data_IF_243956589552
#
_entry.id   IF_243956589552
#
_cell.length_a   1.000
_cell.length_b   1.000
_cell.length_c   1.000
_cell.angle_alpha   90.00
_cell.angle_beta   90.00
_cell.angle_gamma   90.00
#
_symmetry.space_group_name_H-M   'P 1'
#
loop_
_entity.id
_entity.type
_entity.pdbx_description
1 polymer ?
#
# COMPACT_ATOMS: atom_id res chain seq x y z
N UNK A 1 -41.01 -2.50 15.51
CA UNK A 1 -41.27 -1.09 14.71
C UNK A 1 -39.80 -0.88 14.10
N UNK A 2 -39.95 -1.74 13.09
CA UNK A 2 -38.94 -1.34 11.92
C UNK A 2 -39.49 -1.97 10.51
N UNK A 3 -39.49 -0.89 9.73
CA UNK A 3 -39.84 -1.85 7.95
C UNK A 3 -40.67 -0.19 7.36
N UNK A 4 -39.71 1.22 8.02
CA UNK A 4 -40.19 2.25 7.10
C UNK A 4 -39.03 3.25 6.83
N UNK A 5 -37.95 2.50 6.47
CA UNK A 5 -36.49 3.23 5.76
C UNK A 5 -36.24 3.09 4.18
N UNK A 6 -37.25 1.65 3.80
CA UNK A 6 -36.92 1.15 2.80
C UNK A 6 -38.05 1.60 1.26
N UNK A 7 -39.09 2.68 2.08
CA UNK A 7 -39.92 2.97 0.90
C UNK A 7 -39.71 4.29 0.31
N UNK A 8 -38.96 5.19 0.87
CA UNK A 8 -38.65 6.41 -0.03
C UNK A 8 -37.34 6.84 -0.59
N UNK A 9 -36.74 5.77 -1.31
CA UNK A 9 -35.87 5.82 -2.10
C UNK A 9 -36.39 5.38 -3.96
N UNK A 10 -36.92 5.49 -4.57
CA UNK A 10 -37.12 5.48 -5.91
C UNK A 10 -37.45 7.11 -6.52
N UNK A 11 -37.51 7.96 -6.00
CA UNK A 11 -38.04 9.44 -6.58
C UNK A 11 -37.31 10.44 -6.96
N UNK A 12 -35.85 10.67 -6.46
CA UNK A 12 -35.53 11.86 -5.84
C UNK A 12 -33.66 11.38 -6.60
N UNK A 13 -33.10 10.40 -7.34
CA UNK A 13 -32.08 10.40 -7.87
C UNK A 13 -32.02 10.21 -8.99
N UNK A 14 -32.70 11.99 -9.78
CA UNK A 14 -32.96 11.75 -11.12
C UNK A 14 -31.60 13.33 -11.25
N UNK A 15 -31.12 14.05 -10.30
CA UNK A 15 -29.76 14.64 -10.91
C UNK A 15 -28.45 14.08 -10.49
N UNK A 16 -27.41 14.05 -11.54
CA UNK A 16 -26.20 13.52 -10.63
C UNK A 16 -25.25 13.92 -9.49
N UNK A 17 -25.65 15.52 -9.48
CA UNK A 17 -25.17 16.22 -8.51
C UNK A 17 -26.10 15.54 -6.87
N UNK A 18 -27.40 14.94 -6.62
CA UNK A 18 -27.82 14.61 -5.37
C UNK A 18 -27.11 13.25 -5.62
N UNK A 19 -26.60 12.65 -6.18
CA UNK A 19 -25.40 10.90 -6.23
C UNK A 19 -23.91 11.32 -5.80
N UNK A 20 -23.42 12.81 -5.14
CA UNK A 20 -22.37 12.56 -5.04
C UNK A 20 -22.47 12.83 -3.30
N UNK A 21 -23.87 13.66 -3.09
CA UNK A 21 -24.07 14.32 -2.11
C UNK A 21 -24.28 12.44 -1.12
N UNK A 22 -25.47 12.12 -1.47
CA UNK A 22 -25.45 10.90 -1.39
C UNK A 22 -24.29 9.69 -0.83
N UNK A 23 -23.86 9.57 -1.77
CA UNK A 23 -21.83 8.94 -1.93
C UNK A 23 -21.46 9.47 -0.42
N UNK A 24 -21.46 10.80 -0.46
CA UNK A 24 -21.05 11.37 1.26
C UNK A 24 -21.35 11.09 2.28
N UNK A 25 -22.74 11.22 2.00
CA UNK A 25 -23.47 10.45 3.57
C UNK A 25 -23.57 9.33 3.61
N UNK A 26 -23.48 8.42 3.22
CA UNK A 26 -23.32 6.96 3.09
C UNK A 26 -21.90 6.43 3.53
N UNK A 27 -20.94 7.25 3.33
CA UNK A 27 -19.57 6.98 3.53
C UNK A 27 -19.48 7.21 4.67
N UNK A 28 -19.65 8.64 5.14
CA UNK A 28 -19.80 9.18 6.56
C UNK A 28 -20.22 8.11 7.46
N UNK A 29 -21.93 7.62 7.09
CA UNK A 29 -21.80 6.91 8.16
C UNK A 29 -21.71 5.49 7.99
N UNK A 30 -20.60 4.97 7.10
CA UNK A 30 -19.95 4.08 7.25
C UNK A 30 -19.19 4.16 8.11
N UNK A 31 -18.48 4.95 8.29
CA UNK A 31 -17.06 5.44 8.94
C UNK A 31 -17.25 5.48 10.40
N UNK A 32 -19.02 5.96 10.96
CA UNK A 32 -19.47 6.35 12.17
C UNK A 32 -19.67 5.21 12.75
N UNK A 33 -20.68 4.40 11.77
CA UNK A 33 -20.65 2.41 11.87
C UNK A 33 -19.51 2.06 12.48
N UNK A 34 -18.55 2.13 11.72
CA UNK A 34 -17.47 0.87 11.78
C UNK A 34 -16.21 2.10 12.04
N UNK A 35 -15.94 2.32 13.47
CA UNK A 35 -14.84 3.27 13.94
C UNK A 35 -13.69 2.22 13.75
N UNK A 36 -13.70 1.04 13.58
CA UNK A 36 -12.29 0.37 13.73
C UNK A 36 -11.60 0.07 12.55
N UNK A 37 -12.71 0.63 11.46
CA UNK A 37 -12.57 0.01 9.98
C UNK A 37 -12.32 -1.52 9.91
N UNK A 38 -12.22 -1.94 8.73
CA UNK A 38 -11.85 -3.43 8.61
C UNK A 38 -12.36 -3.80 7.05
N UNK A 39 -12.80 -4.92 7.10
CA UNK A 39 -13.66 -6.15 5.42
C UNK A 39 -15.00 -5.45 6.00
N UNK A 40 -15.32 -5.91 6.52
CA UNK A 40 -16.80 -5.45 6.92
C UNK A 40 -17.24 -4.63 6.67
N UNK A 41 -16.75 -3.32 6.88
CA UNK A 41 -17.45 -2.34 6.20
C UNK A 41 -17.61 -1.80 4.90
N UNK A 42 -16.57 -2.82 4.01
CA UNK A 42 -16.98 -2.47 2.67
C UNK A 42 -16.37 -1.50 1.95
N UNK A 43 -15.96 -0.36 3.03
CA UNK A 43 -15.48 1.00 2.69
C UNK A 43 -14.74 1.06 1.52
N UNK A 44 -13.97 0.62 1.11
CA UNK A 44 -12.80 0.57 0.00
C UNK A 44 -13.81 0.12 -1.03
N UNK A 45 -14.68 -0.99 -1.43
CA UNK A 45 -15.47 -1.12 -2.18
C UNK A 45 -16.62 -0.14 -2.94
N UNK A 46 -17.02 0.24 -1.69
CA UNK A 46 -18.03 1.40 -1.67
C UNK A 46 -17.09 3.14 -2.20
N UNK A 47 -16.25 3.07 -1.92
CA UNK A 47 -15.29 4.35 -2.86
C UNK A 47 -14.80 4.00 -4.21
N UNK A 48 -14.61 2.85 -4.53
CA UNK A 48 -14.26 1.95 -6.05
C UNK A 48 -15.44 2.56 -6.62
N UNK A 49 -16.82 2.10 -6.42
CA UNK A 49 -17.49 2.91 -6.94
C UNK A 49 -18.03 3.82 -7.09
N UNK A 50 -17.90 4.62 -6.30
CA UNK A 50 -18.19 6.00 -6.31
C UNK A 50 -17.33 6.99 -7.22
N UNK A 51 -16.31 6.61 -7.06
CA UNK A 51 -14.96 7.20 -8.25
C UNK A 51 -15.62 6.81 -8.90
N UNK A 52 -15.47 5.22 -9.36
CA UNK A 52 -15.71 5.26 -11.06
C UNK A 52 -16.97 5.58 -11.75
N UNK A 53 -17.84 5.48 -10.88
CA UNK A 53 -19.39 6.32 -11.34
C UNK A 53 -19.47 7.35 -12.13
N UNK A 54 -18.64 8.41 -11.42
CA UNK A 54 -18.17 9.78 -11.97
C UNK A 54 -16.77 10.49 -12.89
N UNK A 55 -15.99 9.10 -13.04
CA UNK A 55 -15.02 9.57 -13.99
C UNK A 55 -15.35 9.60 -14.93
N UNK A 56 -16.35 9.25 -15.89
CA UNK A 56 -16.90 9.58 -17.40
C UNK A 56 -17.21 11.48 -17.41
N UNK A 57 -17.81 11.58 -15.67
CA UNK A 57 -18.55 13.49 -15.96
C UNK A 57 -17.55 14.37 -15.55
N UNK A 58 -17.12 14.85 -16.50
CA UNK A 58 -16.16 15.88 -16.27
C UNK A 58 -16.63 16.97 -15.85
N UNK A 59 -18.14 17.30 -15.85
CA UNK A 59 -18.85 18.28 -15.49
C UNK A 59 -18.23 18.27 -13.37
N UNK A 60 -18.00 16.83 -12.98
CA UNK A 60 -17.79 16.78 -11.78
C UNK A 60 -16.14 16.74 -11.08
N UNK A 61 -15.07 16.74 -12.59
CA UNK A 61 -13.95 17.05 -11.78
C UNK A 61 -13.14 18.10 -10.95
N UNK A 62 -14.05 19.03 -10.82
CA UNK A 62 -13.69 20.40 -10.18
C UNK A 62 -14.64 20.33 -9.07
N UNK A 63 -15.56 19.56 -8.65
CA UNK A 63 -16.10 19.54 -7.48
C UNK A 63 -15.13 19.16 -6.12
N UNK A 64 -15.14 20.12 -5.32
CA UNK A 64 -14.28 19.94 -4.18
C UNK A 64 -14.92 18.22 -3.28
N UNK A 65 -16.42 17.99 -3.40
CA UNK A 65 -16.69 16.59 -3.02
C UNK A 65 -16.61 15.71 -3.39
N UNK A 66 -15.76 15.65 -4.83
CA UNK A 66 -15.62 14.64 -5.78
C UNK A 66 -14.33 14.37 -5.31
N UNK A 67 -13.04 15.45 -5.38
CA UNK A 67 -11.85 15.03 -5.14
C UNK A 67 -11.52 14.91 -3.46
N UNK A 68 -12.47 15.34 -2.65
CA UNK A 68 -12.39 14.49 -1.40
C UNK A 68 -12.39 13.58 -1.60
N UNK A 69 -13.96 12.68 -2.32
CA UNK A 69 -13.86 11.25 -2.31
C UNK A 69 -12.62 10.13 -3.04
N UNK A 70 -11.74 10.98 -4.39
CA UNK A 70 -10.56 10.31 -4.76
C UNK A 70 -9.68 10.39 -3.51
N UNK A 71 -9.20 11.46 -2.84
CA UNK A 71 -8.64 11.53 -1.64
C UNK A 71 -8.74 10.21 -0.76
N UNK A 72 -9.79 10.30 -0.17
CA UNK A 72 -10.33 9.02 0.79
C UNK A 72 -10.28 7.66 -0.27
N UNK A 73 -10.03 7.78 -1.67
CA UNK A 73 -9.98 6.30 -1.96
C UNK A 73 -8.50 5.98 -2.10
N UNK A 74 -8.00 7.42 -2.54
CA UNK A 74 -6.24 7.25 -2.49
C UNK A 74 -5.62 6.56 -1.08
N UNK A 75 -6.56 7.28 0.08
CA UNK A 75 -5.90 6.45 1.21
C UNK A 75 -6.14 5.29 1.94
N UNK A 76 -7.30 4.82 1.29
CA UNK A 76 -7.37 3.56 1.28
C UNK A 76 -6.68 2.16 0.43
N UNK A 77 -5.85 3.15 -0.61
CA UNK A 77 -4.96 1.90 -1.42
C UNK A 77 -3.60 1.81 -1.17
N UNK A 78 -2.85 0.58 -2.06
CA UNK A 78 -1.77 0.30 -1.03
C UNK A 78 -0.71 1.32 -1.65
N UNK A 79 -1.27 1.84 -3.32
CA UNK A 79 -0.19 3.03 -3.74
C UNK A 79 -1.13 4.19 -3.61
N UNK A 80 -1.12 5.09 -3.09
CA UNK A 80 -1.82 6.49 -3.42
C UNK A 80 -1.40 7.16 -3.59
N UNK A 81 -0.09 7.32 -4.44
CA UNK A 81 0.89 8.17 -5.19
C UNK A 81 0.31 8.14 -7.16
N UNK A 82 -0.06 6.55 -7.08
CA UNK A 82 -0.35 6.35 -8.49
C UNK A 82 -1.87 6.75 -8.95
N UNK A 83 -3.28 6.85 -7.90
CA UNK A 83 -4.24 7.60 -7.68
C UNK A 83 -4.06 9.08 -8.12
N UNK A 84 -3.40 9.70 -7.39
CA UNK A 84 -2.79 11.00 -7.30
C UNK A 84 -2.42 11.76 -8.81
N UNK A 85 -1.40 10.69 -9.22
CA UNK A 85 -0.49 10.72 -11.19
C UNK A 85 -2.03 10.58 -12.04
N UNK A 86 -2.71 9.81 -11.24
CA UNK A 86 -4.22 9.20 -12.27
C UNK A 86 -4.95 10.20 -12.38
N UNK A 87 -5.60 10.94 -11.04
CA UNK A 87 -6.21 12.29 -11.02
C UNK A 87 -5.48 13.72 -12.35
N UNK A 88 -4.43 13.67 -11.73
CA UNK A 88 -3.61 14.82 -12.63
C UNK A 88 -3.82 14.60 -13.91
N UNK A 89 -3.39 12.75 -14.54
CA UNK A 89 -3.40 13.12 -15.74
C UNK A 89 -4.84 13.24 -16.53
N UNK A 90 -6.07 13.15 -15.96
CA UNK A 90 -7.32 12.92 -15.98
C UNK A 90 -7.57 13.71 -16.05
N UNK A 91 -7.42 15.23 -15.50
CA UNK A 91 -7.62 16.59 -14.85
C UNK A 91 -8.80 16.51 -13.80
N UNK A 92 -8.90 15.62 -13.18
CA UNK A 92 -9.56 15.44 -11.66
C UNK A 92 -8.93 16.24 -10.56
N UNK A 93 -9.66 17.42 -10.14
CA UNK A 93 -9.29 18.14 -9.30
C UNK A 93 -7.85 19.14 -9.49
N UNK A 94 -7.77 19.22 -10.67
CA UNK A 94 -6.72 20.37 -11.30
C UNK A 94 -6.79 21.58 -10.33
N UNK A 95 -8.17 22.23 -10.41
CA UNK A 95 -7.93 23.50 -9.71
C UNK A 95 -8.39 23.21 -8.13
N UNK A 96 -8.12 22.61 -7.63
CA UNK A 96 -8.77 22.03 -6.51
C UNK A 96 -6.87 21.82 -5.47
N UNK A 97 -6.99 22.66 -4.50
CA UNK A 97 -5.74 22.86 -3.58
C UNK A 97 -5.78 21.42 -3.10
N UNK A 98 -6.89 20.95 -2.09
CA UNK A 98 -6.95 19.91 -1.84
C UNK A 98 -6.30 18.88 -2.00
N UNK A 99 -6.06 18.30 -3.66
CA UNK A 99 -5.44 17.43 -4.40
C UNK A 99 -4.06 17.41 -3.82
N UNK A 100 -3.49 18.88 -4.46
CA UNK A 100 -1.86 18.86 -4.22
C UNK A 100 -1.55 18.79 -2.95
N UNK A 101 -2.45 19.03 -1.96
CA UNK A 101 -2.01 19.13 -0.56
C UNK A 101 -2.01 17.82 -0.22
N UNK A 102 -2.73 16.69 -0.26
CA UNK A 102 -2.78 15.77 0.00
C UNK A 102 -2.05 14.61 -0.62
N UNK A 103 -1.44 14.64 -1.96
CA UNK A 103 -0.11 14.37 -3.03
C UNK A 103 0.92 14.88 -2.51
N UNK A 104 1.26 16.44 -1.88
CA UNK A 104 2.38 16.77 -1.36
C UNK A 104 2.76 16.07 0.08
N UNK A 105 1.82 15.29 0.83
CA UNK A 105 1.60 15.29 2.19
C UNK A 105 2.43 13.78 1.46
N UNK A 106 1.64 12.62 0.84
CA UNK A 106 1.84 11.01 0.29
C UNK A 106 3.55 11.37 0.58
N UNK A 107 3.91 12.83 -0.70
CA UNK A 107 5.78 12.37 -1.05
C UNK A 107 6.27 12.75 0.28
N UNK A 108 5.92 13.38 0.80
CA UNK A 108 6.23 13.81 2.62
C UNK A 108 6.57 12.49 3.61
N UNK A 109 5.36 11.70 3.48
CA UNK A 109 5.61 10.56 3.95
C UNK A 109 6.74 9.20 3.85
N UNK A 110 6.64 9.53 2.79
CA UNK A 110 7.85 8.16 1.51
C UNK A 110 9.03 9.04 1.56
N UNK A 111 9.48 10.34 2.27
CA UNK A 111 10.90 11.20 2.34
C UNK A 111 11.18 11.85 1.43
N UNK A 112 10.58 12.06 0.41
CA UNK A 112 10.50 12.87 -1.02
C UNK A 112 10.53 14.39 -0.81
N UNK A 113 10.84 14.95 -0.26
CA UNK A 113 10.52 16.17 -0.24
C UNK A 113 10.59 17.31 -1.39
N UNK A 114 11.53 17.13 -1.79
CA UNK A 114 11.93 17.43 -3.65
C UNK A 114 10.67 17.71 -4.29
N UNK A 115 9.96 15.96 -3.89
CA UNK A 115 8.81 16.41 -4.95
C UNK A 115 7.60 16.56 -5.11
N UNK A 116 7.43 16.69 -3.26
CA UNK A 116 6.81 16.99 -2.30
C UNK A 116 6.66 18.75 -2.47
N UNK A 117 7.86 19.76 -2.70
CA UNK A 117 7.49 21.00 -3.03
C UNK A 117 7.25 21.11 -4.71
N UNK A 118 7.84 20.23 -5.81
CA UNK A 118 7.27 20.01 -7.07
C UNK A 118 6.06 20.28 -7.08
N UNK A 119 4.97 19.60 -6.43
CA UNK A 119 3.99 19.53 -6.07
C UNK A 119 3.06 20.55 -6.15
N UNK A 120 3.44 21.52 -5.00
CA UNK A 120 3.06 22.91 -4.92
C UNK A 120 3.51 24.04 -5.26
N UNK A 121 4.51 23.30 -6.08
CA UNK A 121 4.70 24.55 -7.44
C UNK A 121 3.92 24.85 -8.67
N UNK A 122 3.51 23.32 -9.02
CA UNK A 122 2.49 22.83 -9.89
C UNK A 122 1.06 23.56 -9.78
N UNK A 123 0.77 23.21 -8.11
CA UNK A 123 -0.62 23.51 -7.96
C UNK A 123 -0.97 25.47 -7.75
N UNK A 124 0.65 26.39 -7.58
CA UNK A 124 0.67 27.86 -7.73
C UNK A 124 0.72 27.99 -9.48
N UNK A 125 1.40 26.94 -10.18
CA UNK A 125 0.91 27.65 -11.34
C UNK A 125 -0.55 26.87 -12.50
N UNK A 126 -1.11 26.19 -11.73
CA UNK A 126 -2.45 26.10 -11.69
C UNK A 126 -3.55 26.91 -11.01
N UNK A 127 -3.22 27.38 -10.32
CA UNK A 127 -3.85 28.49 -9.62
C UNK A 127 -5.40 27.82 -8.91
N UNK A 128 -4.79 26.45 -8.02
CA UNK A 128 -5.52 25.92 -7.53
C UNK A 128 -5.65 26.71 -6.00
N UNK A 129 -7.51 26.44 -6.11
CA UNK A 129 -8.31 26.89 -4.71
C UNK A 129 -8.74 26.28 -3.50
N UNK A 130 -8.28 26.71 -2.59
CA UNK A 130 -8.35 27.78 -2.16
C UNK A 130 -6.54 28.40 -1.71
N UNK A 131 -6.50 29.36 -2.37
CA UNK A 131 -4.91 29.68 -3.16
C UNK A 131 -4.07 29.79 -1.46
N UNK A 132 -4.91 30.77 -0.32
CA UNK A 132 -4.20 30.70 1.02
C UNK A 132 -4.41 29.64 1.57
N UNK A 133 -4.99 28.68 1.50
CA UNK A 133 -4.77 27.25 2.35
C UNK A 133 -3.34 26.20 1.61
N UNK A 134 -3.32 26.62 0.53
CA UNK A 134 -2.32 26.27 -0.40
C UNK A 134 -1.15 26.55 0.15
N UNK A 135 -0.66 27.93 0.42
CA UNK A 135 0.08 28.79 0.29
C UNK A 135 0.22 28.40 2.39
N UNK A 136 -0.39 27.99 3.11
CA UNK A 136 -0.18 27.22 4.39
C UNK A 136 0.45 26.82 4.78
N UNK A 137 -0.19 25.69 3.48
CA UNK A 137 0.57 24.18 4.08
C UNK A 137 1.81 23.96 2.79
N UNK A 138 2.27 24.72 2.08
CA UNK A 138 3.86 25.11 1.78
C UNK A 138 4.59 25.19 2.46
N UNK A 139 4.19 26.68 3.29
CA UNK A 139 5.10 27.03 3.97
C UNK A 139 5.71 26.02 5.37
N UNK A 140 4.21 25.27 6.09
CA UNK A 140 3.85 24.07 6.75
C UNK A 140 5.35 23.21 6.27
N UNK A 141 5.30 23.01 5.35
CA UNK A 141 6.52 21.71 4.65
C UNK A 141 7.59 22.32 4.32
N UNK A 142 7.85 23.38 4.17
CA UNK A 142 9.13 23.93 4.81
C UNK A 142 9.48 24.48 5.58
N UNK A 143 8.96 24.81 6.72
CA UNK A 143 9.09 24.64 8.43
C UNK A 143 9.04 23.06 8.85
N UNK A 144 9.17 22.19 8.74
CA UNK A 144 8.89 20.79 8.69
C UNK A 144 10.23 20.37 7.96
N UNK A 145 10.79 20.61 6.96
CA UNK A 145 11.42 20.15 6.18
C UNK A 145 12.88 20.78 6.74
N UNK A 146 12.95 22.36 6.61
CA UNK A 146 14.16 22.63 7.46
C UNK A 146 14.29 22.44 8.96
N UNK A 147 13.65 21.71 9.66
CA UNK A 147 13.99 21.39 11.06
C UNK A 147 14.26 20.22 10.97
N UNK A 148 14.00 19.19 10.29
CA UNK A 148 14.69 17.92 10.24
C UNK A 148 15.98 17.96 9.41
N UNK A 149 16.39 18.41 8.49
CA UNK A 149 17.65 19.38 8.07
C UNK A 149 18.66 19.33 8.92
N UNK A 150 17.62 20.27 10.33
CA UNK A 150 19.06 20.94 11.57
C UNK A 150 19.06 19.99 12.33
N UNK A 151 18.18 18.79 12.17
CA UNK A 151 18.11 17.48 13.40
C UNK A 151 18.70 16.55 12.96
N UNK A 152 19.43 16.76 11.55
CA UNK A 152 20.01 16.01 11.26
C UNK A 152 21.52 15.68 11.35
N UNK A 153 21.77 17.16 10.83
CA UNK A 153 23.07 17.89 11.04
C UNK A 153 23.72 17.83 12.31
N UNK A 154 22.81 17.63 13.67
CA UNK A 154 23.13 17.72 14.89
C UNK A 154 23.40 16.16 15.42
N UNK A 155 22.16 15.47 14.99
CA UNK A 155 23.09 13.70 15.34
C UNK A 155 23.89 13.13 14.32
N UNK A 156 24.85 14.17 13.49
CA UNK A 156 25.82 13.57 13.06
C UNK A 156 27.20 14.16 13.47
N UNK A 157 26.94 14.99 14.43
CA UNK A 157 28.02 15.25 15.43
C UNK A 157 28.40 14.99 16.59
N UNK A 158 27.32 14.38 17.40
CA UNK A 158 27.16 13.28 18.61
C UNK A 158 26.81 11.78 18.58
N UNK A 159 27.93 11.11 19.11
CA UNK A 159 27.78 9.95 19.39
C UNK A 159 28.16 8.69 18.18
N UNK A 160 29.45 8.41 19.06
CA UNK A 160 30.53 7.12 18.41
C UNK A 160 29.46 6.20 19.00
N UNK A 161 28.31 5.16 18.47
CA UNK A 161 27.50 4.25 19.23
C UNK A 161 28.66 2.99 18.35
N UNK A 162 28.62 1.80 19.21
CA UNK A 162 29.65 0.74 18.65
C UNK A 162 28.36 0.40 17.36
N UNK A 163 28.82 0.62 16.03
CA UNK A 163 28.51 -0.21 14.49
C UNK A 163 27.64 -1.51 14.44
N UNK A 164 26.63 -1.51 14.90
CA UNK A 164 26.12 -3.05 14.62
C UNK A 164 26.97 -3.56 13.11
N UNK A 165 26.94 -4.99 13.03
CA UNK A 165 27.46 -5.46 11.97
C UNK A 165 26.21 -5.21 10.63
N UNK A 166 27.16 -4.43 9.62
CA UNK A 166 26.04 -3.90 8.62
C UNK A 166 25.54 -5.18 7.66
N UNK A 167 24.89 -5.17 6.66
CA UNK A 167 24.27 -6.19 5.53
C UNK A 167 25.50 -6.14 4.43
N UNK A 168 26.09 -6.60 4.37
CA UNK A 168 26.95 -6.53 3.16
C UNK A 168 26.14 -7.29 1.61
N UNK A 169 25.70 -5.97 0.60
CA UNK A 169 25.01 -6.38 -0.67
C UNK A 169 25.64 -7.71 -1.25
N UNK A 170 25.37 -8.66 -1.87
CA UNK A 170 25.33 -9.75 -2.82
C UNK A 170 26.25 -10.74 -2.08
N UNK A 171 26.83 -11.14 -0.84
CA UNK A 171 27.39 -11.60 0.03
C UNK A 171 26.69 -13.09 -0.50
N UNK A 172 28.20 -14.04 -0.17
CA UNK A 172 27.84 -15.32 -0.67
C UNK A 172 26.81 -15.91 0.84
N UNK A 173 26.26 -17.03 0.46
CA UNK A 173 25.73 -17.97 1.44
C UNK A 173 26.47 -19.12 1.80
N UNK A 174 26.00 -19.22 3.22
CA UNK A 174 27.01 -20.33 3.80
C UNK A 174 26.09 -21.47 3.55
N UNK A 175 26.39 -22.52 2.57
CA UNK A 175 25.93 -23.49 2.32
C UNK A 175 26.13 -24.38 3.40
N UNK A 176 24.69 -25.02 4.62
CA UNK A 176 25.03 -25.85 5.70
C UNK A 176 24.49 -27.49 5.39
N UNK A 177 25.69 -28.12 5.32
CA UNK A 177 25.49 -29.60 4.67
C UNK A 177 26.85 -30.18 4.62
N UNK A 178 26.95 -31.08 5.21
CA UNK A 178 27.75 -32.25 5.76
C UNK A 178 27.66 -33.82 4.70
N UNK A 179 26.81 -33.89 3.92
CA UNK A 179 26.89 -34.85 3.08
C UNK A 179 26.51 -34.79 1.54
N UNK A 180 26.54 -35.47 0.64
CA UNK A 180 26.98 -35.40 -0.83
C UNK A 180 25.47 -35.98 -1.35
N UNK A 181 24.31 -34.90 -1.59
CA UNK A 181 23.16 -34.99 -2.09
C UNK A 181 23.08 -35.02 -3.54
N UNK A 182 22.53 -35.93 -4.54
CA UNK A 182 22.58 -35.95 -5.82
C UNK A 182 20.93 -34.85 -6.41
N UNK A 183 20.95 -33.61 -5.62
CA UNK A 183 20.00 -32.98 -6.28
C UNK A 183 20.17 -32.01 -5.31
N UNK A 184 20.52 -30.58 -6.11
CA UNK A 184 20.94 -28.91 -5.79
C UNK A 184 19.21 -28.46 -4.66
N UNK A 185 19.27 -29.13 -3.71
CA UNK A 185 17.95 -27.94 -2.86
C UNK A 185 19.03 -27.36 -1.90
N UNK A 186 19.55 -26.26 -2.26
CA UNK A 186 20.24 -25.38 -1.60
C UNK A 186 19.11 -24.60 -0.49
N UNK A 187 18.80 -24.92 0.32
CA UNK A 187 17.65 -24.11 1.04
C UNK A 187 18.88 -23.39 2.06
N UNK A 188 19.26 -22.36 2.20
CA UNK A 188 20.42 -21.34 3.19
C UNK A 188 19.25 -20.34 3.52
N UNK A 189 19.40 -20.82 4.87
CA UNK A 189 18.05 -19.54 5.62
C UNK A 189 19.35 -18.60 6.37
N UNK A 190 18.99 -17.36 6.88
CA UNK A 190 19.67 -16.02 7.04
C UNK A 190 21.18 -16.45 7.47
N UNK A 191 21.94 -17.33 6.97
CA UNK A 191 23.35 -17.54 7.31
C UNK A 191 23.90 -16.56 6.28
N UNK A 192 24.72 -15.71 6.78
CA UNK A 192 25.57 -14.86 5.88
C UNK A 192 27.24 -15.45 5.94
N UNK A 193 27.87 -15.62 5.04
CA UNK A 193 29.37 -15.70 5.10
C UNK A 193 29.97 -14.38 5.80
N UNK A 194 30.31 -14.19 7.12
CA UNK A 194 31.46 -13.28 7.48
C UNK A 194 32.73 -13.79 6.62
N UNK A 195 33.10 -12.79 5.60
CA UNK A 195 34.07 -12.59 4.59
C UNK A 195 35.27 -13.46 4.59
N UNK A 196 34.75 -14.01 3.34
CA UNK A 196 35.38 -14.44 2.19
C UNK A 196 35.31 -14.34 0.80
N UNK A 197 36.36 -13.63 0.46
CA UNK A 197 36.56 -12.97 -0.96
C UNK A 197 36.81 -14.15 -1.94
N UNK A 198 36.31 -14.54 -2.69
CA UNK A 198 36.54 -15.61 -3.60
C UNK A 198 35.72 -15.08 -5.02
N UNK A 199 36.35 -14.23 -5.61
CA UNK A 199 35.76 -13.88 -7.01
C UNK A 199 35.50 -15.47 -8.06
N UNK A 200 34.96 -15.72 -8.19
CA UNK A 200 35.09 -17.18 -9.36
C UNK A 200 35.38 -16.25 -10.15
N UNK A 201 36.89 -17.37 -10.86
CA UNK A 201 37.94 -17.08 -11.92
C UNK A 201 36.58 -17.01 -13.28
N UNK A 202 35.83 -16.40 -13.34
CA UNK A 202 35.36 -16.79 -14.84
C UNK A 202 35.73 -16.14 -15.58
N UNK A 203 36.68 -16.62 -16.37
CA UNK A 203 37.51 -16.36 -17.74
C UNK A 203 37.01 -15.24 -18.52
N UNK A 204 37.43 -14.26 -18.94
CA UNK A 204 36.60 -13.02 -19.70
C UNK A 204 35.79 -13.40 -20.65
N UNK A 205 34.44 -12.70 -20.65
CA UNK A 205 33.95 -13.08 -21.86
C UNK A 205 33.94 -12.46 -22.56
N UNK A 206 34.66 -13.26 -23.69
CA UNK A 206 34.85 -13.28 -25.08
C UNK A 206 33.35 -11.97 -25.21
N UNK A 207 32.75 -10.64 -25.19
CA UNK A 207 32.01 -9.72 -25.60
C UNK A 207 32.25 -9.93 -27.12
N UNK A 208 31.63 -11.07 -27.78
CA UNK A 208 32.64 -10.56 -28.90
C UNK A 208 32.08 -9.61 -29.92
N UNK A 209 33.42 -9.08 -31.05
CA UNK A 209 33.26 -8.28 -31.64
C UNK A 209 32.34 -8.70 -32.86
N UNK A 210 30.85 -8.55 -32.70
CA UNK A 210 29.98 -8.03 -33.67
C UNK A 210 29.75 -6.67 -34.00
N UNK A 211 30.68 -6.20 -34.59
CA UNK A 211 30.47 -4.96 -35.24
C UNK A 211 29.15 -4.79 -36.06
N UNK A 212 27.73 -4.73 -35.15
CA UNK A 212 26.28 -4.20 -35.60
C UNK A 212 26.21 -2.69 -35.52
N UNK A 213 26.19 -1.48 -35.97
CA UNK A 213 25.93 -0.07 -35.69
C UNK A 213 25.66 -0.07 -34.27
N UNK A 214 26.48 0.24 -33.45
CA UNK A 214 26.34 0.93 -32.19
C UNK A 214 25.82 2.45 -31.52
N UNK A 215 25.11 2.02 -31.14
CA UNK A 215 23.85 3.27 -30.73
C UNK A 215 24.60 4.26 -29.65
N UNK A 216 24.91 5.17 -30.00
CA UNK A 216 25.60 6.04 -28.86
C UNK A 216 24.44 6.79 -28.10
N UNK A 217 24.78 6.44 -26.38
CA UNK A 217 23.64 7.14 -25.50
C UNK A 217 23.92 8.48 -25.85
N UNK A 218 22.97 9.47 -25.46
CA UNK A 218 22.76 10.92 -25.50
C UNK A 218 23.39 11.44 -24.30
N UNK A 219 24.79 11.97 -24.20
CA UNK A 219 25.35 12.39 -22.82
C UNK A 219 24.95 13.88 -22.52
N UNK A 220 24.22 14.12 -21.66
CA UNK A 220 23.33 14.91 -21.18
C UNK A 220 24.26 15.81 -20.45
N UNK A 221 25.29 15.73 -20.36
CA UNK A 221 26.31 16.76 -19.95
C UNK A 221 26.88 17.84 -20.99
N UNK A 222 26.69 16.84 -22.47
CA UNK A 222 27.44 18.11 -23.08
C UNK A 222 26.68 18.96 -23.77
N UNK A 223 25.24 18.82 -23.45
CA UNK A 223 24.08 20.01 -24.42
C UNK A 223 24.04 21.29 -22.61
N UNK A 224 24.57 22.38 -23.03
CA UNK A 224 24.74 22.88 -21.82
C UNK A 224 23.27 23.60 -21.54
N UNK A 225 21.96 23.01 -22.08
CA UNK A 225 20.64 23.91 -22.22
C UNK A 225 19.40 22.93 -21.98
N UNK A 226 19.53 21.45 -21.83
CA UNK A 226 18.39 20.58 -21.82
C UNK A 226 17.54 20.92 -20.70
N UNK A 227 16.54 21.74 -21.01
CA UNK A 227 15.38 22.25 -20.17
C UNK A 227 14.97 21.28 -19.81
N UNK A 228 14.39 21.01 -18.19
CA UNK A 228 13.52 19.82 -17.99
C UNK A 228 12.61 19.08 -18.78
N UNK A 229 12.52 18.17 -19.53
CA UNK A 229 11.55 17.60 -20.02
C UNK A 229 10.04 17.75 -19.32
N UNK A 230 9.53 18.15 -19.82
CA UNK A 230 7.99 18.21 -19.35
C UNK A 230 7.66 16.97 -19.22
N UNK A 231 7.02 16.44 -18.19
CA UNK A 231 6.66 15.37 -17.79
C UNK A 231 5.29 14.72 -19.20
N UNK A 232 5.51 14.15 -19.97
CA UNK A 232 4.46 14.18 -21.13
C UNK A 232 3.44 13.40 -20.27
N UNK A 233 2.51 14.00 -20.22
CA UNK A 233 0.83 13.44 -20.27
C UNK A 233 0.80 12.14 -20.33
N UNK A 234 1.20 11.24 -19.31
CA UNK A 234 0.85 9.85 -20.14
C UNK A 234 -0.36 9.45 -20.05
N UNK A 235 -1.24 8.97 -21.08
CA UNK A 235 -2.65 8.89 -20.80
C UNK A 235 -3.11 7.61 -20.47
N UNK A 236 -3.28 7.52 -19.39
CA UNK A 236 -3.87 6.35 -18.41
C UNK A 236 -5.00 6.01 -18.64
N UNK A 237 -5.49 4.69 -19.05
CA UNK A 237 -6.70 4.21 -20.00
C UNK A 237 -7.70 3.66 -18.61
N UNK A 238 -7.37 3.60 -17.37
CA UNK A 238 -8.14 2.86 -16.10
C UNK A 238 -7.29 3.36 -15.04
N UNK A 239 -8.12 3.62 -13.92
CA UNK A 239 -7.71 4.54 -12.89
C UNK A 239 -6.37 2.78 -12.29
N UNK A 240 -5.45 3.36 -11.41
CA UNK A 240 -4.96 1.82 -10.27
C UNK A 240 -5.54 1.31 -9.48
N UNK A 241 -5.93 0.26 -9.97
CA UNK A 241 -5.79 -1.05 -8.69
C UNK A 241 -5.41 -0.53 -7.26
N UNK A 242 -6.52 -0.30 -6.97
CA UNK A 242 -6.70 -0.20 -5.23
C UNK A 242 -5.85 -1.51 -4.54
N UNK A 243 -5.12 -2.88 -5.48
CA UNK A 243 -4.71 -3.72 -4.36
C UNK A 243 -4.00 -4.25 -5.85
N UNK A 244 -2.43 -4.21 -4.84
CA UNK A 244 -1.40 -5.11 -6.25
C UNK A 244 -2.01 -6.63 -6.48
N UNK A 245 -2.64 -7.54 -7.12
CA UNK A 245 -3.32 -8.59 -7.09
C UNK A 245 -2.33 -9.75 -6.92
N UNK A 246 -0.48 -9.34 -8.09
CA UNK A 246 0.37 -10.53 -8.14
C UNK A 246 0.87 -10.45 -6.45
N UNK A 247 1.19 -9.29 -5.74
CA UNK A 247 1.93 -9.51 -4.70
C UNK A 247 1.12 -10.23 -3.48
N UNK A 248 -0.30 -9.99 -3.66
CA UNK A 248 -1.03 -10.43 -2.68
C UNK A 248 -1.83 -11.88 -3.24
N UNK A 249 -1.63 -13.00 -2.08
CA UNK A 249 -2.38 -14.36 -2.20
C UNK A 249 -3.65 -14.02 -1.61
N UNK A 250 -5.22 -14.46 -2.30
CA UNK A 250 -6.10 -14.61 -2.02
C UNK A 250 -6.07 -15.88 -0.77
N UNK A 251 -6.52 -15.68 0.39
CA UNK A 251 -6.47 -16.93 1.29
C UNK A 251 -7.62 -18.07 0.79
N UNK A 252 -7.16 -18.92 0.64
CA UNK A 252 -7.93 -20.15 0.57
C UNK A 252 -8.80 -21.30 1.50
N UNK A 253 -9.91 -21.15 0.88
CA UNK A 253 -10.72 -22.28 1.92
C UNK A 253 -10.01 -22.84 3.00
N UNK A 254 -9.95 -22.41 4.21
CA UNK A 254 -9.69 -23.83 5.52
C UNK A 254 -10.40 -25.33 5.27
N UNK A 255 -11.65 -25.16 4.45
CA UNK A 255 -12.52 -26.00 4.54
C UNK A 255 -12.41 -26.68 3.13
N UNK A 256 -11.53 -28.48 3.66
CA UNK A 256 -11.65 -29.60 2.57
C UNK A 256 -10.61 -30.29 2.96
N UNK A 257 -9.69 -30.36 3.43
CA UNK A 257 -8.96 -30.85 4.65
C UNK A 257 -9.59 -32.21 5.65
N UNK A 258 -10.27 -33.47 4.55
CA UNK A 258 -10.68 -34.18 5.31
C UNK A 258 -8.87 -35.33 5.37
N UNK A 259 -8.77 -35.00 6.74
CA UNK A 259 -7.61 -35.80 7.38
C UNK A 259 -8.20 -37.15 6.82
N UNK A 260 -7.10 -37.67 5.90
CA UNK A 260 -7.34 -39.26 6.19
C UNK A 260 -6.76 -39.99 7.53
N UNK A 261 -8.27 -40.58 7.75
CA UNK A 261 -8.65 -41.70 8.53
C UNK A 261 -7.90 -42.82 8.22
N UNK A 262 -6.70 -43.57 8.56
CA UNK A 262 -6.45 -44.45 8.30
C UNK A 262 -6.94 -45.65 8.69
N UNK A 263 -7.92 -46.10 7.72
CA UNK A 263 -8.31 -47.37 7.99
C UNK A 263 -7.93 -48.63 8.59
N UNK A 264 -7.59 -48.93 9.92
CA UNK A 264 -6.51 -50.01 9.85
C UNK A 264 -7.29 -51.34 9.42
N UNK A 265 -7.37 -51.84 8.54
CA UNK A 265 -7.46 -53.28 8.54
C UNK A 265 -6.13 -54.12 8.89
N UNK A 266 -7.00 -54.71 10.07
CA UNK A 266 -5.82 -56.13 10.55
C UNK A 266 -6.23 -56.05 11.99
N UNK A 267 -6.46 -57.06 12.47
CA UNK A 267 -6.24 -57.41 13.86
C UNK A 267 -5.14 -57.35 14.31
N UNK A 268 -4.66 -56.17 15.28
CA UNK A 268 -3.66 -56.46 16.28
C UNK A 268 -4.25 -56.58 17.70
N UNK A 269 -3.65 -57.53 18.78
CA UNK A 269 -4.32 -57.45 19.40
C UNK A 269 -3.25 -56.38 20.35
N UNK A 270 -4.34 -55.68 20.80
CA UNK A 270 -3.40 -54.17 21.43
C UNK A 270 -3.27 -54.47 22.94
N UNK A 271 -2.32 -54.56 23.88
CA UNK A 271 -2.41 -54.16 25.18
C UNK A 271 -3.80 -53.29 25.61
N UNK A 272 -4.10 -53.04 27.17
CA UNK A 272 -5.26 -52.83 27.11
C UNK A 272 -5.03 -50.87 27.43
N UNK A 273 -5.91 -49.97 26.76
CA UNK A 273 -5.02 -48.81 27.62
C UNK A 273 -4.82 -48.18 28.48
N UNK A 274 -4.08 -47.10 29.18
CA UNK A 274 -4.02 -46.56 30.15
C UNK A 274 -4.81 -45.77 30.60
N UNK A 275 -5.68 -45.76 31.44
CA UNK A 275 -6.97 -44.60 32.00
C UNK A 275 -7.19 -43.62 31.41
N UNK A 276 -8.00 -43.30 30.82
CA UNK A 276 -7.88 -41.69 30.70
C UNK A 276 -7.94 -40.55 31.96
N UNK A 277 -7.74 -39.55 31.50
CA UNK A 277 -7.75 -38.64 32.98
C UNK A 277 -9.07 -37.61 32.60
N UNK A 278 -9.51 -38.17 34.07
CA UNK A 278 -11.06 -37.28 34.09
C UNK A 278 -10.88 -35.83 34.29
N UNK A 279 -11.53 -35.36 33.26
CA UNK A 279 -11.54 -34.01 33.28
C UNK A 279 -12.93 -33.84 33.74
N UNK A 280 -13.25 -33.35 34.84
CA UNK A 280 -14.21 -32.70 35.55
C UNK A 280 -14.27 -30.78 35.21
N UNK A 281 -15.16 -30.93 33.93
CA UNK A 281 -15.56 -29.39 34.77
C UNK A 281 -16.09 -29.13 35.71
N UNK A 282 -15.47 -27.86 36.40
CA UNK A 282 -15.80 -27.34 37.62
C UNK A 282 -17.34 -26.83 37.15
N UNK A 283 -18.40 -27.12 38.10
CA UNK A 283 -19.80 -26.10 37.88
C UNK A 283 -19.92 -25.36 39.01
N UNK A 284 -19.87 -24.44 38.84
CA UNK A 284 -20.21 -23.29 39.34
C UNK A 284 -21.48 -22.98 40.17
N UNK A 285 -21.46 -24.01 41.66
CA UNK A 285 -22.65 -23.92 42.00
C UNK A 285 -23.58 -22.44 42.69
N UNK A 286 -24.39 -22.17 42.05
CA UNK A 286 -25.06 -20.95 42.30
C UNK A 286 -26.63 -21.41 42.16
N UNK A 287 -27.44 -21.91 42.95
CA UNK A 287 -28.15 -20.79 43.39
C UNK A 287 -29.42 -21.54 44.26
N UNK A 288 -29.50 -21.68 45.45
CA UNK A 288 -30.76 -22.19 46.01
C UNK A 288 -31.87 -21.46 46.29
N UNK A 289 -32.88 -22.21 46.18
CA UNK A 289 -33.75 -21.41 45.89
C UNK A 289 -34.50 -20.69 47.23
N UNK A 290 -35.24 -19.86 47.26
CA UNK A 290 -35.70 -19.41 48.96
C UNK A 290 -36.79 -20.04 48.88
N UNK A 291 -36.90 -20.70 50.68
CA UNK A 291 -37.38 -21.57 51.78
C UNK A 291 -38.34 -20.51 51.61
N UNK A 292 -40.19 -21.23 51.54
CA UNK A 292 -41.56 -20.41 52.03
C UNK A 292 -41.18 -20.42 53.48
#
# INVERSE_FOLDING_TARGET
MSDRFLYILPFYLKTSVDIIVWFNRYIKWTEQTFPQGGKESNLATLLERAVTRFTDEKMYHNDPRYVDLWIKFAENCSEPLDIYRYMQAQGIGVTQAALYIAWSEEYENQGSYRKADLVYQEAFKKFAEPHDKLLQFHKALQARVSRQALLKLENDSSDEEPKQPERVSLADLKHRGKKKAIAPVNRTGSAIRSIGGGLPSRGDPVLGNVSNSKLVIFDENKAETAGPSEPSLESWMAPPTSRAKENEQKPEKWCDVKMPQKTKFGHAVMPPPPPKPTFQPFVEESDQPPTM
#
